data_IF_163439908490
#
_entry.id   IF_163439908490
#
_cell.length_a   1.000
_cell.length_b   1.000
_cell.length_c   1.000
_cell.angle_alpha   90.00
_cell.angle_beta   90.00
_cell.angle_gamma   90.00
#
_symmetry.space_group_name_H-M   'P 1'
#
loop_
_entity.id
_entity.type
_entity.pdbx_description
1 polymer ?
#
# COMPACT_ATOMS: atom_id res chain seq x y z
N UNK A 1 -5.17 10.70 8.34
CA UNK A 1 -5.02 9.29 7.71
C UNK A 1 -6.33 8.21 8.29
N UNK A 2 -7.02 7.39 7.57
CA UNK A 2 -8.48 6.47 7.91
C UNK A 2 -7.41 5.29 7.57
N UNK A 3 -8.12 4.23 8.55
CA UNK A 3 -7.64 2.79 9.06
C UNK A 3 -9.56 1.89 8.83
N UNK A 4 -9.47 1.21 7.70
CA UNK A 4 -11.03 0.03 8.01
C UNK A 4 -10.59 -1.11 8.44
N UNK A 5 -11.36 -1.92 8.98
CA UNK A 5 -11.34 -2.94 8.75
C UNK A 5 -12.39 -3.83 8.47
N UNK A 6 -12.15 -4.33 6.98
CA UNK A 6 -13.35 -5.11 6.40
C UNK A 6 -13.90 -6.32 7.38
N UNK A 7 -15.06 -6.29 6.15
CA UNK A 7 -15.79 -7.64 7.23
C UNK A 7 -15.25 -8.92 7.12
N UNK A 8 -14.15 -9.38 5.57
CA UNK A 8 -13.38 -10.06 5.62
C UNK A 8 -11.79 -10.23 6.19
N UNK A 9 -11.85 -9.24 7.10
CA UNK A 9 -11.15 -8.78 8.05
C UNK A 9 -9.65 -8.00 7.59
N UNK A 10 -9.74 -7.96 6.69
CA UNK A 10 -8.51 -6.84 5.45
C UNK A 10 -8.68 -5.88 6.38
N UNK A 11 -7.64 -5.24 6.24
CA UNK A 11 -6.63 -3.80 6.58
C UNK A 11 -6.74 -3.03 5.85
N UNK A 12 -7.63 -1.99 5.50
CA UNK A 12 -7.50 -0.90 4.60
C UNK A 12 -7.42 0.61 4.73
N UNK A 13 -6.60 0.75 4.20
CA UNK A 13 -5.51 2.17 4.96
C UNK A 13 -5.41 3.48 3.38
N UNK A 14 -6.33 4.29 4.00
CA UNK A 14 -6.15 5.35 3.32
C UNK A 14 -5.36 6.86 3.61
N UNK A 15 -4.67 7.02 3.13
CA UNK A 15 -3.93 8.70 3.90
C UNK A 15 -4.74 9.75 3.26
N UNK A 16 -4.99 10.48 4.32
CA UNK A 16 -5.64 11.88 3.84
C UNK A 16 -4.87 13.08 3.53
N UNK A 17 -4.09 13.11 3.18
CA UNK A 17 -2.85 14.36 2.85
C UNK A 17 -1.62 13.51 2.42
N UNK A 18 -1.40 14.23 1.58
CA UNK A 18 0.04 13.72 0.63
C UNK A 18 1.39 13.45 1.52
N UNK A 19 1.55 14.02 2.90
CA UNK A 19 2.37 13.61 3.63
C UNK A 19 2.62 12.47 4.51
N UNK A 20 0.63 11.80 4.60
CA UNK A 20 0.47 10.98 5.05
C UNK A 20 0.77 9.37 4.12
N UNK A 21 0.87 9.83 2.53
CA UNK A 21 1.11 8.89 1.72
C UNK A 21 2.13 8.56 1.53
N UNK A 22 3.24 9.86 1.25
CA UNK A 22 4.61 9.63 1.59
C UNK A 22 4.80 8.70 2.72
N UNK A 23 4.25 9.16 3.68
CA UNK A 23 4.91 8.23 4.76
C UNK A 23 4.41 6.48 4.88
N UNK A 24 3.26 6.59 4.62
CA UNK A 24 2.92 5.09 4.12
C UNK A 24 3.36 4.27 3.52
N UNK A 25 4.14 4.84 2.53
CA UNK A 25 4.60 4.40 1.32
C UNK A 25 6.25 4.20 1.64
N UNK A 26 6.66 4.69 2.34
CA UNK A 26 8.21 4.72 3.08
C UNK A 26 8.04 3.72 4.31
N UNK A 27 7.11 3.53 5.04
CA UNK A 27 7.01 2.73 5.96
C UNK A 27 6.46 1.00 5.31
N UNK A 28 5.46 1.33 3.97
CA UNK A 28 5.01 -0.50 3.44
C UNK A 28 6.30 -0.90 3.05
N UNK A 29 7.14 -0.17 2.19
CA UNK A 29 8.34 -0.52 1.60
C UNK A 29 9.26 -1.01 2.94
N UNK A 30 9.43 -0.70 3.78
CA UNK A 30 10.38 -1.37 4.82
C UNK A 30 9.86 -2.30 5.15
N UNK A 31 8.81 -2.50 5.62
CA UNK A 31 8.03 -3.19 6.79
C UNK A 31 6.80 -4.64 6.15
N UNK A 32 6.56 -4.21 4.67
CA UNK A 32 5.85 -5.38 4.20
C UNK A 32 6.53 -6.18 3.01
N UNK A 33 7.63 -7.00 4.11
CA UNK A 33 8.30 -7.98 2.91
C UNK A 33 7.14 -8.52 1.56
N UNK A 34 8.20 -8.68 0.34
CA UNK A 34 7.59 -9.33 -0.53
C UNK A 34 7.93 -11.26 -0.58
N UNK A 35 7.59 -11.96 0.58
CA UNK A 35 7.90 -13.24 0.34
C UNK A 35 6.45 -13.88 0.54
N UNK A 36 5.37 -13.01 -0.70
CA UNK A 36 3.80 -14.14 -0.83
C UNK A 36 4.11 -14.98 -1.26
N UNK A 37 5.56 -15.40 -1.99
CA UNK A 37 5.47 -16.58 -2.33
C UNK A 37 5.81 -17.74 -2.21
N UNK A 38 6.92 -17.47 -0.47
CA UNK A 38 7.14 -18.50 0.29
C UNK A 38 5.95 -19.09 0.87
N UNK A 39 5.53 -20.81 0.82
CA UNK A 39 4.61 -21.09 1.36
C UNK A 39 5.17 -21.77 2.93
N UNK A 40 6.25 -21.19 3.13
CA UNK A 40 6.84 -21.33 4.28
C UNK A 40 6.63 -20.62 5.25
N UNK A 41 6.07 -19.29 5.02
CA UNK A 41 5.96 -18.18 6.00
C UNK A 41 4.42 -18.24 6.20
N UNK A 42 4.26 -17.71 7.90
CA UNK A 42 2.97 -17.56 7.96
C UNK A 42 2.56 -16.31 7.02
N UNK A 43 1.23 -16.60 6.43
CA UNK A 43 0.06 -15.69 6.09
C UNK A 43 -0.10 -14.36 5.89
N UNK A 44 0.57 -13.60 5.64
CA UNK A 44 0.71 -12.09 5.70
C UNK A 44 -0.39 -11.66 6.25
N UNK A 45 -0.80 -10.33 7.37
CA UNK A 45 -1.84 -9.72 7.50
C UNK A 45 -2.20 -9.58 5.87
N UNK A 46 -3.74 -9.86 5.38
CA UNK A 46 -4.22 -8.82 4.42
C UNK A 46 -4.78 -7.63 5.03
N UNK A 47 -3.74 -6.67 3.82
CA UNK A 47 -3.49 -5.08 4.05
C UNK A 47 -3.63 -4.48 2.73
N UNK A 48 -4.54 -3.40 2.48
CA UNK A 48 -5.06 -2.98 1.07
C UNK A 48 -4.30 -1.27 1.79
N UNK A 49 -3.24 -0.66 1.08
CA UNK A 49 -2.87 0.37 0.82
C UNK A 49 -3.68 1.03 -0.33
N UNK A 50 -5.04 2.29 -0.15
CA UNK A 50 -5.40 2.38 -1.34
C UNK A 50 -4.70 4.26 -1.22
N UNK A 51 -3.93 4.48 -1.88
CA UNK A 51 -3.05 5.41 -2.44
C UNK A 51 -3.39 6.07 -3.65
N UNK A 52 -4.81 5.55 -4.33
CA UNK A 52 -4.76 5.98 -5.74
C UNK A 52 -4.94 7.27 -6.18
N UNK A 53 -5.23 8.06 -5.37
CA UNK A 53 -5.85 9.63 -5.16
C UNK A 53 -4.10 10.73 -5.12
N UNK A 54 -2.78 9.90 -4.73
CA UNK A 54 -1.46 10.54 -4.22
C UNK A 54 -0.17 9.70 -4.62
N UNK A 55 -0.63 9.14 -6.23
CA UNK A 55 0.13 8.97 -7.17
C UNK A 55 1.97 9.70 -7.29
N UNK A 56 1.60 10.86 -7.39
CA UNK A 56 2.14 11.57 -7.28
C UNK A 56 3.55 11.69 -6.29
N UNK A 57 2.96 11.75 -4.66
CA UNK A 57 3.30 11.40 -3.81
C UNK A 57 4.40 10.46 -2.96
N UNK A 58 3.43 9.41 -3.89
CA UNK A 58 4.34 7.79 -3.50
C UNK A 58 5.53 7.20 -5.01
N UNK A 59 5.63 8.44 -5.89
CA UNK A 59 6.73 8.70 -6.88
C UNK A 59 6.34 7.06 -7.70
N UNK A 60 5.24 7.01 -8.02
CA UNK A 60 4.70 5.89 -8.88
C UNK A 60 3.91 6.77 -9.92
N UNK A 61 5.04 6.90 -11.10
CA UNK A 61 4.59 7.81 -12.75
C UNK A 61 4.71 6.27 -13.74
N UNK A 62 3.55 5.84 -14.43
CA UNK A 62 3.29 5.35 -15.47
C UNK A 62 3.79 5.89 -16.95
N UNK A 63 4.95 5.28 -17.66
CA UNK A 63 5.17 5.50 -19.01
C UNK A 63 4.41 5.30 -19.57
N UNK A 64 3.22 5.86 -20.22
CA UNK A 64 2.23 4.81 -21.42
C UNK A 64 3.69 5.11 -22.52
N UNK A 65 4.04 4.16 -23.47
CA UNK A 65 4.59 4.43 -24.69
C UNK A 65 3.41 5.40 -25.66
N UNK A 66 4.05 6.08 -26.22
CA UNK A 66 2.98 6.58 -27.55
C UNK A 66 3.55 5.90 -28.33
N UNK A 67 2.06 5.03 -29.05
CA UNK A 67 2.68 4.46 -30.75
C UNK A 67 2.64 5.31 -31.84
#
# INVERSE_FOLDING_TARGET
>A
MKTTILADGTLSVTPETDLEAYALSRWSTENIRADWYDARISAPPKIILDMSEYAAAVGLFLVVPQQ
#
